data_IF_893013024737
#
_entry.id   IF_893013024737
#
_cell.length_a   1.000
_cell.length_b   1.000
_cell.length_c   1.000
_cell.angle_alpha   90.00
_cell.angle_beta   90.00
_cell.angle_gamma   90.00
#
_symmetry.space_group_name_H-M   'P 1'
#
loop_
_entity.id
_entity.type
_entity.pdbx_description
1 polymer ?
#
# COMPACT_ATOMS: atom_id res chain seq x y z
N UNK A 1 7.22 37.87 -73.99
CA UNK A 1 7.42 37.49 -72.74
C UNK A 1 7.94 36.23 -72.87
N UNK A 2 9.66 35.84 -73.00
CA UNK A 2 10.46 34.84 -73.56
C UNK A 2 10.12 33.68 -72.57
N UNK A 3 9.35 32.75 -72.95
CA UNK A 3 9.68 31.10 -72.48
C UNK A 3 10.99 30.36 -72.60
N UNK A 4 11.94 30.85 -73.37
CA UNK A 4 12.86 30.54 -73.64
C UNK A 4 14.32 31.07 -72.34
N UNK A 5 13.71 32.20 -71.59
CA UNK A 5 14.84 32.89 -70.70
C UNK A 5 14.14 32.39 -69.17
N UNK A 6 12.84 31.53 -69.09
CA UNK A 6 12.66 31.10 -67.66
C UNK A 6 13.00 30.04 -67.83
N UNK A 7 13.02 28.92 -68.87
CA UNK A 7 13.47 27.73 -68.89
C UNK A 7 14.83 27.68 -68.43
N UNK A 8 15.79 28.80 -69.48
CA UNK A 8 16.85 28.57 -68.61
C UNK A 8 17.35 28.82 -67.35
N UNK A 9 16.79 29.81 -67.01
CA UNK A 9 16.68 30.00 -65.35
C UNK A 9 16.51 29.03 -64.17
N UNK A 10 15.31 28.00 -65.07
CA UNK A 10 15.31 26.82 -64.47
C UNK A 10 15.97 26.04 -64.35
N UNK A 11 16.48 25.85 -65.49
CA UNK A 11 17.59 24.51 -65.69
C UNK A 11 19.19 25.50 -64.83
N UNK A 12 19.29 26.42 -65.00
CA UNK A 12 20.72 26.76 -64.24
C UNK A 12 20.39 26.83 -62.52
N UNK A 13 19.16 26.96 -61.46
CA UNK A 13 18.59 26.80 -60.58
C UNK A 13 18.57 25.30 -60.44
N UNK A 14 17.88 24.43 -60.86
CA UNK A 14 17.72 23.29 -60.82
C UNK A 14 19.49 22.34 -60.91
N UNK A 15 20.59 22.95 -61.64
CA UNK A 15 21.33 22.14 -61.60
C UNK A 15 22.51 22.78 -60.23
N UNK A 16 22.38 23.96 -59.99
CA UNK A 16 22.40 24.89 -58.64
C UNK A 16 21.92 23.94 -57.12
N UNK A 17 20.78 23.81 -57.48
CA UNK A 17 20.14 22.55 -55.81
C UNK A 17 20.85 21.35 -56.76
N UNK A 18 21.01 20.73 -57.51
CA UNK A 18 21.60 19.24 -57.48
C UNK A 18 23.00 19.29 -57.24
N UNK A 19 23.75 20.25 -57.17
CA UNK A 19 25.17 20.81 -57.02
C UNK A 19 25.25 20.43 -55.43
N UNK A 20 24.36 21.31 -55.19
CA UNK A 20 24.48 21.56 -53.54
C UNK A 20 24.09 20.06 -52.85
N UNK A 21 23.25 19.38 -53.33
CA UNK A 21 22.84 18.39 -52.53
C UNK A 21 23.61 17.41 -52.38
N UNK A 22 24.44 17.13 -53.78
CA UNK A 22 25.44 15.92 -54.18
C UNK A 22 27.09 16.51 -52.87
N UNK A 23 27.12 17.48 -53.12
CA UNK A 23 28.09 17.99 -51.79
C UNK A 23 27.55 17.30 -50.51
N UNK A 24 26.32 17.89 -50.39
CA UNK A 24 25.76 17.48 -48.88
C UNK A 24 25.60 16.19 -48.38
N UNK A 25 24.84 15.15 -49.16
CA UNK A 25 24.67 14.29 -49.33
C UNK A 25 25.70 13.33 -48.42
N UNK A 26 27.48 13.13 -48.78
CA UNK A 26 28.27 12.36 -48.24
C UNK A 26 28.28 12.65 -46.92
N UNK A 27 28.11 14.01 -46.92
CA UNK A 27 28.48 14.38 -45.06
C UNK A 27 27.31 13.85 -44.10
N UNK A 28 26.03 14.36 -44.73
CA UNK A 28 24.88 13.31 -44.09
C UNK A 28 25.16 12.00 -43.62
N UNK A 29 25.59 11.33 -45.03
CA UNK A 29 25.52 10.17 -45.18
C UNK A 29 26.72 9.50 -44.10
N UNK A 30 27.79 9.91 -44.21
CA UNK A 30 28.76 9.62 -43.45
C UNK A 30 28.18 9.42 -41.94
N UNK A 31 27.86 11.06 -41.47
CA UNK A 31 27.20 11.53 -40.16
C UNK A 31 26.62 10.03 -40.13
N UNK A 32 25.72 9.84 -40.65
CA UNK A 32 24.75 8.75 -40.07
C UNK A 32 25.10 7.44 -39.80
N UNK A 33 26.06 7.09 -41.09
CA UNK A 33 26.93 5.71 -40.87
C UNK A 33 27.69 5.51 -39.64
N UNK A 34 28.35 6.93 -39.06
CA UNK A 34 29.63 6.81 -38.19
C UNK A 34 28.51 6.80 -36.79
N UNK A 35 27.60 6.73 -36.99
CA UNK A 35 26.61 7.18 -35.44
C UNK A 35 25.83 5.66 -35.78
N UNK A 36 25.60 4.95 -36.63
CA UNK A 36 25.13 3.45 -36.76
C UNK A 36 26.23 2.48 -36.58
N UNK A 37 27.59 2.55 -37.39
CA UNK A 37 28.01 1.51 -36.92
C UNK A 37 28.67 1.39 -35.72
N UNK A 38 29.15 2.62 -34.69
CA UNK A 38 29.21 2.08 -33.28
C UNK A 38 28.07 2.46 -32.28
N UNK A 39 27.60 0.91 -32.11
CA UNK A 39 26.55 0.72 -31.50
C UNK A 39 26.79 1.43 -29.53
N UNK A 40 26.10 2.37 -29.58
CA UNK A 40 26.24 2.94 -28.73
C UNK A 40 26.69 4.45 -28.47
N UNK A 41 26.65 5.08 -29.56
CA UNK A 41 26.85 6.37 -29.55
C UNK A 41 26.00 7.14 -28.89
N UNK A 42 26.35 7.82 -27.77
CA UNK A 42 25.47 8.92 -27.04
C UNK A 42 24.77 9.83 -27.96
N UNK A 43 23.23 10.12 -27.52
CA UNK A 43 22.20 11.36 -28.27
C UNK A 43 22.70 11.97 -28.14
N UNK A 44 24.08 12.88 -26.76
CA UNK A 44 24.71 13.88 -27.84
C UNK A 44 25.85 13.72 -29.05
N UNK A 45 26.24 12.95 -29.28
CA UNK A 45 26.94 13.25 -30.68
C UNK A 45 25.34 12.69 -31.87
N UNK A 46 24.80 11.98 -31.22
CA UNK A 46 23.39 12.03 -32.78
C UNK A 46 23.45 13.32 -32.90
N UNK A 47 22.65 14.44 -31.66
CA UNK A 47 21.96 15.62 -31.95
C UNK A 47 23.20 17.06 -33.04
N UNK A 48 24.23 16.65 -31.96
CA UNK A 48 25.97 17.37 -33.02
C UNK A 48 25.42 17.09 -34.37
N UNK A 49 25.60 15.93 -34.91
CA UNK A 49 25.67 15.65 -35.85
C UNK A 49 24.64 15.96 -37.09
N UNK A 50 23.65 16.35 -36.21
CA UNK A 50 22.21 15.99 -37.20
C UNK A 50 22.34 18.00 -37.46
N UNK A 51 22.60 18.30 -35.91
CA UNK A 51 22.76 20.19 -36.06
C UNK A 51 24.23 20.75 -37.22
N UNK A 52 25.41 19.72 -37.42
CA UNK A 52 26.05 20.02 -38.08
C UNK A 52 26.09 19.81 -39.94
N UNK A 53 25.07 18.89 -40.25
CA UNK A 53 25.38 18.41 -41.14
C UNK A 53 24.23 19.71 -42.23
N UNK A 54 23.69 20.15 -41.65
CA UNK A 54 23.05 21.28 -42.47
C UNK A 54 23.63 22.45 -42.76
N UNK A 55 24.40 22.69 -41.51
CA UNK A 55 25.68 23.75 -41.84
C UNK A 55 26.64 24.14 -42.74
N UNK A 56 27.06 22.60 -42.61
CA UNK A 56 28.24 22.52 -43.49
C UNK A 56 27.76 22.37 -45.29
N UNK A 57 26.17 21.99 -45.48
CA UNK A 57 25.71 21.73 -46.81
C UNK A 57 25.91 23.00 -47.14
N UNK A 58 24.85 24.01 -46.30
CA UNK A 58 24.64 25.45 -46.58
C UNK A 58 26.22 26.42 -46.76
N UNK A 59 27.08 25.94 -45.89
CA UNK A 59 28.47 26.45 -46.37
C UNK A 59 28.81 25.93 -47.82
N UNK A 60 28.90 24.38 -48.38
CA UNK A 60 29.01 23.83 -49.17
C UNK A 60 28.66 24.58 -50.52
N UNK A 61 26.97 24.83 -50.58
CA UNK A 61 26.12 25.53 -51.66
C UNK A 61 26.75 26.76 -51.23
N UNK A 62 26.76 28.03 -50.86
CA UNK A 62 27.18 28.72 -51.27
C UNK A 62 28.53 29.23 -51.66
N UNK A 63 29.41 28.25 -51.54
CA UNK A 63 30.65 28.67 -52.08
C UNK A 63 30.84 27.91 -53.21
N UNK A 64 29.71 27.15 -53.70
CA UNK A 64 29.50 26.58 -54.93
C UNK A 64 28.88 27.70 -55.93
N UNK A 65 27.49 28.20 -55.07
CA UNK A 65 26.96 29.65 -55.63
C UNK A 65 27.95 30.26 -55.76
N UNK A 66 28.70 30.83 -55.07
CA UNK A 66 29.64 32.09 -55.20
C UNK A 66 30.43 32.06 -56.67
N UNK A 67 31.28 30.92 -56.55
CA UNK A 67 32.33 30.74 -58.03
C UNK A 67 31.38 30.44 -59.16
N UNK A 68 29.70 30.13 -59.50
CA UNK A 68 29.13 30.23 -60.98
C UNK A 68 28.78 31.28 -60.71
N UNK A 69 28.38 32.42 -59.63
CA UNK A 69 28.03 33.70 -60.30
C UNK A 69 28.83 34.33 -60.71
N UNK A 70 30.14 34.22 -60.56
CA UNK A 70 30.87 35.46 -60.89
C UNK A 70 31.18 36.68 -60.30
N UNK A 71 31.15 36.66 -58.33
CA UNK A 71 30.90 37.42 -57.37
C UNK A 71 32.49 38.06 -57.28
N UNK A 72 32.46 39.53 -57.18
CA UNK A 72 33.94 39.92 -56.90
C UNK A 72 34.77 39.22 -56.07
N UNK A 73 35.54 39.64 -55.70
CA UNK A 73 36.53 39.13 -54.22
C UNK A 73 36.05 39.86 -53.13
N UNK A 74 35.75 40.48 -52.97
CA UNK A 74 35.32 41.73 -52.03
C UNK A 74 33.61 40.48 -51.39
N UNK A 75 33.20 40.58 -52.10
CA UNK A 75 31.80 40.10 -51.70
C UNK A 75 31.68 38.34 -51.54
N UNK A 76 32.44 37.67 -51.63
CA UNK A 76 32.79 36.23 -51.80
C UNK A 76 33.52 36.17 -50.16
N UNK A 77 34.60 37.46 -49.40
CA UNK A 77 34.89 37.46 -48.38
C UNK A 77 34.01 38.36 -47.36
N UNK A 78 33.04 38.87 -47.72
CA UNK A 78 32.11 39.01 -46.49
C UNK A 78 31.19 38.12 -46.78
N UNK A 79 30.39 37.33 -47.37
CA UNK A 79 29.72 36.27 -47.52
C UNK A 79 31.02 34.92 -46.81
N UNK A 80 32.14 35.12 -46.38
CA UNK A 80 32.81 33.71 -46.33
C UNK A 80 32.57 34.11 -44.82
N UNK A 81 32.67 35.12 -44.35
CA UNK A 81 32.78 35.93 -43.13
C UNK A 81 31.54 35.88 -42.06
N UNK A 82 30.20 36.09 -42.91
CA UNK A 82 28.78 36.02 -42.79
C UNK A 82 28.44 34.18 -42.42
N UNK A 83 28.78 33.03 -43.08
CA UNK A 83 28.64 31.59 -43.26
C UNK A 83 29.55 31.24 -42.09
N UNK A 84 30.63 31.63 -42.18
CA UNK A 84 31.50 31.65 -40.45
C UNK A 84 30.86 31.71 -39.27
N UNK A 85 30.41 32.81 -39.07
CA UNK A 85 29.86 33.53 -37.69
C UNK A 85 28.52 32.75 -37.21
N UNK A 86 27.68 32.47 -38.28
CA UNK A 86 26.65 31.91 -38.49
C UNK A 86 26.56 29.85 -37.92
N UNK A 87 27.80 29.71 -38.64
CA UNK A 87 28.27 28.20 -38.27
C UNK A 87 29.44 28.48 -37.06
N UNK A 88 29.53 28.93 -36.68
CA UNK A 88 30.06 29.17 -34.80
C UNK A 88 28.92 28.87 -33.99
N UNK A 89 27.62 29.91 -34.11
CA UNK A 89 26.62 29.92 -33.27
C UNK A 89 25.88 28.96 -33.40
N UNK A 90 25.35 28.47 -34.48
CA UNK A 90 25.10 27.04 -34.68
C UNK A 90 25.97 25.88 -33.87
N UNK A 91 27.20 25.88 -34.00
CA UNK A 91 27.69 24.83 -33.60
C UNK A 91 27.89 25.26 -31.88
N UNK A 92 27.87 25.90 -31.12
CA UNK A 92 27.75 26.27 -30.18
C UNK A 92 26.57 26.48 -29.03
N UNK A 93 25.37 26.35 -29.78
CA UNK A 93 23.73 26.04 -29.83
C UNK A 93 23.68 24.37 -29.82
N UNK A 94 24.45 23.69 -30.42
CA UNK A 94 24.08 22.51 -30.86
C UNK A 94 25.18 21.62 -30.01
N UNK A 95 26.07 22.17 -29.36
CA UNK A 95 27.14 21.77 -28.27
C UNK A 95 26.78 21.99 -26.68
N UNK A 96 25.93 23.26 -26.69
CA UNK A 96 25.29 23.21 -25.46
C UNK A 96 24.04 22.54 -25.03
N UNK A 97 23.08 22.66 -26.29
CA UNK A 97 22.10 21.26 -26.08
C UNK A 97 22.46 19.93 -25.61
N UNK A 98 23.45 19.38 -26.50
CA UNK A 98 23.94 17.71 -26.47
C UNK A 98 24.24 17.75 -25.06
N UNK A 99 24.85 19.20 -24.47
CA UNK A 99 25.60 18.92 -23.26
C UNK A 99 24.50 18.60 -22.01
N UNK A 100 23.58 19.53 -22.29
CA UNK A 100 22.07 19.64 -20.83
C UNK A 100 21.33 18.32 -21.49
N UNK A 101 21.43 17.33 -22.63
CA UNK A 101 20.98 16.19 -22.58
C UNK A 101 21.66 15.09 -21.67
N UNK A 102 23.23 15.28 -22.64
CA UNK A 102 23.76 14.51 -21.28
C UNK A 102 23.27 14.73 -20.12
N UNK A 103 23.96 16.10 -19.23
CA UNK A 103 23.60 15.87 -17.71
C UNK A 103 22.33 15.19 -17.47
N UNK A 104 21.26 15.51 -18.43
CA UNK A 104 20.13 14.97 -17.83
C UNK A 104 19.75 13.35 -17.83
N UNK A 105 20.73 13.04 -18.89
CA UNK A 105 20.61 11.33 -18.90
C UNK A 105 21.61 10.74 -18.15
N UNK A 106 22.64 11.36 -17.64
CA UNK A 106 23.47 10.84 -16.43
C UNK A 106 22.76 11.12 -15.47
N UNK A 107 21.89 11.93 -14.86
CA UNK A 107 21.08 11.92 -13.75
C UNK A 107 19.99 10.76 -14.00
N UNK A 108 19.33 10.85 -14.87
CA UNK A 108 18.56 9.38 -14.71
C UNK A 108 19.14 8.12 -14.90
N UNK A 109 20.24 7.80 -14.92
CA UNK A 109 21.22 6.65 -14.92
C UNK A 109 21.84 6.94 -13.85
N UNK A 110 21.76 7.60 -12.59
CA UNK A 110 22.25 7.84 -11.26
C UNK A 110 20.88 7.41 -10.54
N UNK A 111 19.74 7.95 -11.06
CA UNK A 111 18.16 7.87 -10.35
C UNK A 111 18.21 6.04 -9.99
N UNK A 112 17.84 5.46 -11.67
CA UNK A 112 17.63 4.19 -12.00
C UNK A 112 18.83 3.06 -11.55
N UNK A 113 20.07 3.87 -10.99
CA UNK A 113 21.17 2.80 -9.98
C UNK A 113 20.96 3.13 -8.83
N UNK A 114 20.61 4.12 -8.14
CA UNK A 114 19.88 4.05 -6.16
C UNK A 114 18.68 3.52 -6.31
N UNK A 115 17.72 3.46 -7.44
CA UNK A 115 16.66 2.50 -6.90
C UNK A 115 16.80 0.99 -7.05
N UNK A 116 17.56 0.63 -7.82
CA UNK A 116 18.49 -0.60 -7.76
C UNK A 116 19.12 -1.30 -6.51
N UNK A 117 19.72 0.19 -6.01
CA UNK A 117 20.94 -0.22 -5.00
C UNK A 117 19.13 0.19 -3.14
N UNK A 118 18.25 0.10 -3.41
CA UNK A 118 17.00 -0.16 -2.45
C UNK A 118 16.97 1.24 -1.77
N UNK A 119 17.98 2.61 -2.83
CA UNK A 119 17.39 3.29 -2.53
C UNK A 119 16.55 4.17 -2.77
N UNK A 120 15.05 4.83 -1.97
CA UNK A 120 13.82 5.53 -2.44
C UNK A 120 14.37 6.97 -2.21
N UNK A 121 14.86 7.85 -3.81
CA UNK A 121 14.97 9.11 -3.67
C UNK A 121 13.83 9.82 -3.18
N UNK A 122 13.77 10.98 -2.66
CA UNK A 122 12.70 11.53 -1.92
C UNK A 122 12.21 12.83 -2.91
N UNK A 123 13.21 12.97 -4.16
CA UNK A 123 12.79 13.57 -5.23
C UNK A 123 13.62 13.70 -6.85
N UNK A 124 12.53 13.69 -8.06
CA UNK A 124 13.20 13.46 -9.45
C UNK A 124 14.21 14.37 -9.35
N UNK A 125 15.46 13.79 -10.37
CA UNK A 125 16.30 14.97 -11.05
C UNK A 125 15.67 16.45 -11.66
N UNK A 126 16.01 17.57 -11.18
CA UNK A 126 15.70 18.51 -11.98
C UNK A 126 16.15 18.12 -13.61
N UNK A 127 15.54 17.65 -13.92
CA UNK A 127 15.83 17.76 -15.87
C UNK A 127 15.50 19.05 -16.06
N UNK A 128 16.29 19.67 -17.87
CA UNK A 128 16.30 20.74 -18.21
C UNK A 128 15.71 20.39 -19.60
N UNK A 129 15.27 19.14 -19.80
CA UNK A 129 14.05 18.64 -20.82
C UNK A 129 12.78 18.11 -20.44
N UNK A 130 11.48 18.79 -20.41
CA UNK A 130 10.71 18.42 -19.66
C UNK A 130 10.06 17.02 -20.15
N UNK A 131 10.64 15.98 -21.24
CA UNK A 131 10.26 14.75 -21.24
C UNK A 131 11.22 13.88 -20.25
N UNK A 132 12.46 14.13 -20.61
CA UNK A 132 13.42 13.49 -19.52
C UNK A 132 12.82 14.14 -17.77
N UNK A 133 12.60 15.21 -17.42
CA UNK A 133 11.97 14.96 -16.19
C UNK A 133 10.62 14.64 -15.82
N UNK A 134 9.92 14.32 -17.10
CA UNK A 134 8.31 13.60 -16.21
C UNK A 134 8.87 12.05 -16.54
N UNK A 135 9.91 11.80 -17.34
CA UNK A 135 10.48 10.05 -17.04
C UNK A 135 10.97 9.69 -15.76
N UNK A 136 11.82 10.96 -14.99
CA UNK A 136 12.34 11.02 -13.60
C UNK A 136 11.28 10.97 -12.65
N UNK A 137 10.54 11.59 -12.92
CA UNK A 137 9.25 11.68 -11.79
C UNK A 137 8.39 10.20 -11.76
N UNK A 138 8.41 9.77 -13.26
CA UNK A 138 7.71 8.56 -13.07
C UNK A 138 8.48 7.64 -12.41
N UNK A 139 10.15 7.45 -12.69
CA UNK A 139 10.80 6.45 -12.21
C UNK A 139 10.45 6.54 -10.50
N UNK A 140 10.58 7.86 -9.57
CA UNK A 140 10.75 8.05 -8.58
C UNK A 140 9.48 7.72 -7.96
N UNK A 141 8.12 7.79 -8.74
CA UNK A 141 7.08 7.61 -8.02
C UNK A 141 6.78 5.81 -7.94
N UNK A 142 7.26 5.31 -9.27
CA UNK A 142 7.01 3.69 -9.30
C UNK A 142 8.15 3.48 -8.28
N UNK A 143 9.22 3.52 -7.82
CA UNK A 143 10.21 3.26 -7.06
C UNK A 143 9.26 3.42 -5.65
N UNK A 144 8.89 4.60 -5.53
CA UNK A 144 8.57 4.88 -3.92
C UNK A 144 6.91 3.69 -3.76
N UNK A 145 6.24 3.54 -4.91
CA UNK A 145 5.08 2.35 -4.63
C UNK A 145 5.78 0.98 -4.40
N UNK A 146 7.15 0.30 -5.05
CA UNK A 146 7.71 -0.54 -5.30
C UNK A 146 8.29 -0.67 -3.05
N UNK A 147 8.37 0.26 -2.88
CA UNK A 147 9.21 0.25 -1.59
C UNK A 147 8.10 0.28 -0.32
N UNK A 148 6.96 1.17 -0.73
CA UNK A 148 5.18 0.77 -0.11
C UNK A 148 4.90 -0.60 0.05
N UNK A 149 5.20 -1.30 -1.38
CA UNK A 149 4.67 -2.72 -1.24
C UNK A 149 5.94 -3.68 -0.90
N UNK A 150 6.93 -3.50 -0.41
CA UNK A 150 7.86 -4.29 -0.37
C UNK A 150 7.60 -4.36 1.42
N UNK A 151 7.62 -3.29 1.80
CA UNK A 151 7.25 -2.50 3.64
C UNK A 151 5.79 -3.51 3.87
N UNK A 152 5.06 -3.73 3.02
CA UNK A 152 3.74 -4.39 3.40
C UNK A 152 4.19 -5.72 3.38
N UNK A 153 5.05 -6.30 2.41
CA UNK A 153 5.06 -7.66 2.20
C UNK A 153 6.52 -7.88 3.62
N UNK A 154 6.68 -7.46 3.66
CA UNK A 154 7.97 -7.90 5.23
C UNK A 154 6.89 -7.56 6.95
N UNK A 155 6.03 -6.89 6.49
CA UNK A 155 4.80 -6.87 7.66
C UNK A 155 3.94 -7.81 7.87
N UNK A 156 3.51 -8.29 6.59
CA UNK A 156 2.71 -9.77 6.74
C UNK A 156 3.30 -10.70 6.83
N UNK A 157 4.27 -10.46 6.17
CA UNK A 157 5.68 -11.98 6.41
C UNK A 157 6.00 -11.71 8.06
N UNK A 158 6.63 -11.00 8.82
CA UNK A 158 6.79 -10.76 10.40
C UNK A 158 4.84 -11.18 11.02
N UNK A 159 4.03 -10.82 11.00
CA UNK A 159 2.85 -10.98 11.22
C UNK A 159 2.34 -12.27 11.43
N UNK A 160 2.94 -13.06 10.10
CA UNK A 160 2.80 -14.51 9.71
C UNK A 160 3.80 -15.27 10.76
N UNK A 161 5.13 -14.95 10.69
CA UNK A 161 6.01 -15.59 11.54
C UNK A 161 5.73 -15.68 12.97
N UNK A 162 5.03 -14.79 13.56
CA UNK A 162 4.53 -14.27 15.08
C UNK A 162 3.43 -15.04 15.32
N UNK A 163 2.68 -15.12 14.13
CA UNK A 163 0.98 -15.94 14.43
C UNK A 163 1.42 -17.54 14.61
N UNK A 164 2.70 -17.75 13.99
CA UNK A 164 3.09 -19.31 13.83
C UNK A 164 3.90 -19.68 15.43
N UNK A 165 4.55 -18.53 15.68
CA UNK A 165 5.20 -18.59 17.08
C UNK A 165 4.30 -18.96 18.06
N UNK A 166 3.72 -18.50 18.14
CA UNK A 166 2.38 -17.53 18.97
C UNK A 166 1.20 -18.62 19.20
N UNK A 167 0.83 -19.71 17.59
CA UNK A 167 0.02 -20.47 18.12
C UNK A 167 0.88 -21.90 18.32
N UNK A 168 1.84 -22.07 17.78
CA UNK A 168 2.69 -23.60 18.50
C UNK A 168 2.74 -23.23 19.93
N UNK A 169 3.16 -21.98 20.42
CA UNK A 169 3.31 -21.88 22.20
C UNK A 169 1.76 -22.01 22.71
N UNK A 170 0.49 -21.32 22.36
CA UNK A 170 -0.64 -21.12 22.98
C UNK A 170 -0.93 -22.78 22.84
N UNK A 171 -1.27 -23.39 22.19
CA UNK A 171 -1.26 -24.83 21.60
C UNK A 171 -0.55 -26.22 22.36
N UNK A 172 0.75 -25.64 22.80
CA UNK A 172 1.54 -26.58 23.59
C UNK A 172 1.20 -26.60 25.22
N UNK A 173 0.72 -26.06 25.60
CA UNK A 173 0.25 -25.65 27.08
C UNK A 173 -0.65 -26.20 27.71
N UNK A 174 -2.24 -26.13 27.05
CA UNK A 174 -2.95 -27.26 27.05
C UNK A 174 -2.67 -28.48 26.97
N UNK A 175 -1.76 -29.12 25.57
CA UNK A 175 -1.81 -30.30 25.35
C UNK A 175 -0.98 -31.02 26.43
N UNK A 176 0.25 -30.04 27.16
CA UNK A 176 1.12 -30.79 28.28
C UNK A 176 0.16 -30.65 29.31
N UNK A 177 -0.43 -29.78 29.51
CA UNK A 177 -1.20 -30.05 30.82
C UNK A 177 -2.86 -31.38 30.85
N UNK A 178 -3.01 -31.81 29.66
CA UNK A 178 -3.65 -32.80 29.12
C UNK A 178 -2.99 -34.00 29.26
N UNK A 179 -2.28 -34.02 28.71
CA UNK A 179 -0.94 -35.00 28.88
C UNK A 179 -0.55 -35.44 30.03
N UNK A 180 -0.20 -34.13 31.03
CA UNK A 180 0.20 -34.56 32.30
C UNK A 180 -0.98 -35.27 33.22
N UNK A 181 -2.06 -34.81 32.89
CA UNK A 181 -3.21 -34.91 33.75
C UNK A 181 -3.76 -36.79 33.42
N UNK A 182 -3.67 -36.96 32.16
CA UNK A 182 -3.82 -37.99 31.59
C UNK A 182 -3.06 -39.13 31.98
N UNK A 183 -1.27 -38.96 32.24
CA UNK A 183 -0.36 -39.75 32.92
C UNK A 183 -0.29 -40.08 34.20
N UNK A 184 -1.27 -39.13 34.83
CA UNK A 184 -1.23 -38.96 36.30
C UNK A 184 -1.96 -40.13 36.70
N UNK A 185 -3.52 -40.00 35.39
CA UNK A 185 -4.64 -41.09 35.98
C UNK A 185 -4.11 -42.45 35.06
N UNK A 186 -3.45 -42.48 34.63
CA UNK A 186 -2.66 -43.71 34.03
C UNK A 186 -1.84 -44.62 35.45
N UNK A 187 -0.89 -43.74 35.23
CA UNK A 187 -0.26 -44.12 36.39
C UNK A 187 -0.97 -44.58 37.50
N UNK A 188 -1.85 -44.46 37.79
CA UNK A 188 -2.95 -44.37 39.60
C UNK A 188 -1.95 -43.93 40.18
N UNK A 189 -1.63 -42.56 40.00
CA UNK A 189 -1.71 -41.55 41.17
C UNK A 189 -2.45 -40.83 42.00
N UNK A 190 -3.33 -41.08 41.30
CA UNK A 190 -5.34 -40.32 41.33
C UNK A 190 -5.77 -41.58 42.12
N UNK A 191 -6.13 -42.30 43.11
CA UNK A 191 -7.09 -43.01 43.46
C UNK A 191 -8.36 -42.97 43.89
N UNK A 192 -8.70 -41.70 44.17
CA UNK A 192 -9.85 -40.95 44.93
C UNK A 192 -10.65 -40.69 43.71
N UNK A 193 -12.07 -41.40 43.63
CA UNK A 193 -13.42 -41.02 42.69
C UNK A 193 -13.70 -39.64 42.14
N UNK A 194 -13.27 -38.83 43.46
CA UNK A 194 -13.49 -37.72 43.48
C UNK A 194 -12.49 -36.86 42.51
N UNK A 195 -11.13 -37.06 42.79
CA UNK A 195 -10.28 -36.76 41.95
C UNK A 195 -9.82 -36.92 40.81
N UNK A 196 -10.43 -38.64 40.35
CA UNK A 196 -10.57 -38.98 39.02
C UNK A 196 -11.59 -38.16 38.40
N UNK A 197 -12.64 -37.61 39.08
CA UNK A 197 -13.66 -36.94 38.16
C UNK A 197 -13.43 -35.25 38.15
N UNK A 198 -12.23 -34.87 39.44
CA UNK A 198 -11.74 -33.44 38.80
C UNK A 198 -10.77 -33.44 37.61
N UNK A 199 -10.11 -34.18 37.80
CA UNK A 199 -8.58 -34.77 36.75
C UNK A 199 -9.66 -34.73 34.97
N UNK A 200 -9.99 -35.67 35.27
CA UNK A 200 -11.47 -35.93 33.82
C UNK A 200 -12.01 -34.48 33.10
N UNK A 201 -12.32 -33.82 34.33
CA UNK A 201 -13.24 -32.48 34.17
C UNK A 201 -12.13 -31.25 33.74
N UNK A 202 -10.88 -31.16 34.27
CA UNK A 202 -9.66 -30.96 33.63
C UNK A 202 -9.08 -30.73 32.26
N UNK A 203 -9.16 -32.01 31.67
CA UNK A 203 -9.01 -32.12 30.27
C UNK A 203 -10.04 -31.67 29.79
N UNK A 204 -11.75 -32.37 29.88
CA UNK A 204 -12.66 -31.71 29.28
C UNK A 204 -12.28 -30.06 28.76
N UNK A 205 -12.43 -29.38 29.93
CA UNK A 205 -12.18 -27.71 29.69
C UNK A 205 -10.49 -27.60 28.95
N UNK A 206 -9.40 -28.34 29.38
CA UNK A 206 -8.68 -28.15 28.11
C UNK A 206 -8.88 -28.34 26.72
N UNK A 207 -9.91 -28.82 26.46
CA UNK A 207 -9.97 -29.35 25.23
C UNK A 207 -11.21 -28.66 24.78
N UNK A 208 -11.77 -27.94 25.29
CA UNK A 208 -12.97 -27.06 25.03
C UNK A 208 -12.25 -25.88 24.64
N UNK A 209 -10.91 -25.32 25.41
CA UNK A 209 -10.12 -24.09 24.97
C UNK A 209 -9.67 -24.44 24.00
N UNK A 210 -8.84 -25.86 23.70
CA UNK A 210 -8.03 -25.97 22.07
C UNK A 210 -8.99 -25.93 20.72
N UNK A 211 -10.58 -26.51 21.35
CA UNK A 211 -10.98 -26.46 20.13
C UNK A 211 -11.52 -24.66 20.02
N UNK A 212 -11.71 -23.87 20.73
CA UNK A 212 -12.08 -22.23 20.75
C UNK A 212 -10.65 -21.80 20.19
N UNK A 213 -9.48 -22.23 20.89
CA UNK A 213 -8.13 -21.57 19.71
C UNK A 213 -7.95 -21.94 18.18
N UNK A 214 -8.57 -23.43 18.10
CA UNK A 214 -8.14 -23.45 16.56
C UNK A 214 -9.73 -23.25 15.49
N UNK A 215 -10.96 -22.72 16.40
CA UNK A 215 -11.85 -21.74 15.76
C UNK A 215 -11.51 -20.47 15.49
N UNK A 216 -10.97 -20.22 16.10
CA UNK A 216 -10.43 -18.37 16.29
C UNK A 216 -8.73 -18.37 14.76
N UNK A 217 -8.17 -19.72 14.84
CA UNK A 217 -7.48 -19.85 14.11
C UNK A 217 -8.00 -19.61 12.56
N UNK A 218 -9.21 -20.74 12.36
CA UNK A 218 -9.73 -20.53 11.13
C UNK A 218 -10.51 -19.42 10.85
N UNK A 219 -10.91 -18.45 11.55
CA UNK A 219 -11.36 -17.23 11.39
C UNK A 219 -10.72 -16.30 10.91
N UNK A 220 -9.07 -16.66 12.12
CA UNK A 220 -8.50 -15.50 11.93
C UNK A 220 -7.68 -15.61 10.03
N UNK A 221 -7.67 -16.86 9.56
CA UNK A 221 -7.01 -17.45 8.29
C UNK A 221 -8.36 -16.88 7.52
N UNK A 222 -9.56 -16.60 7.24
CA UNK A 222 -10.60 -16.46 6.30
C UNK A 222 -10.72 -14.81 6.39
N UNK A 223 -10.18 -14.11 7.60
CA UNK A 223 -10.03 -12.53 7.58
C UNK A 223 -9.08 -12.33 7.01
N UNK A 224 -7.91 -12.67 6.79
CA UNK A 224 -6.39 -12.52 6.35
C UNK A 224 -6.59 -13.13 5.14
N UNK A 225 -6.65 -13.82 4.47
CA UNK A 225 -7.15 -14.59 3.17
C UNK A 225 -8.46 -13.61 2.45
N UNK A 226 -9.24 -12.67 2.34
CA UNK A 226 -10.51 -11.96 2.28
C UNK A 226 -11.74 -12.57 1.71
N UNK A 227 -11.43 -14.22 2.47
CA UNK A 227 -12.33 -15.01 2.04
C UNK A 227 -13.89 -15.08 2.75
N UNK A 228 -14.24 -13.99 2.97
CA UNK A 228 -15.57 -13.75 4.19
C UNK A 228 -16.29 -13.82 3.48
N UNK A 229 -17.46 -14.62 3.19
CA UNK A 229 -19.11 -14.58 2.91
C UNK A 229 -20.04 -13.75 3.53
N UNK A 230 -19.80 -12.60 3.58
CA UNK A 230 -20.97 -11.73 4.16
C UNK A 230 -22.25 -11.64 3.77
N UNK A 231 -23.53 -11.98 4.51
CA UNK A 231 -24.69 -12.08 3.95
C UNK A 231 -25.28 -10.38 4.64
N UNK A 232 -25.52 -9.47 4.47
CA UNK A 232 -25.54 -8.40 5.04
C UNK A 232 -27.28 -8.10 5.22
N UNK A 233 -27.78 -8.57 6.48
CA UNK A 233 -29.01 -8.36 6.78
C UNK A 233 -29.41 -7.00 7.31
N UNK A 234 -30.62 -6.64 7.56
CA UNK A 234 -30.78 -6.19 8.45
C UNK A 234 -31.16 -6.55 9.84
N UNK A 235 -30.59 -5.71 10.91
CA UNK A 235 -30.51 -6.80 11.70
C UNK A 235 -30.69 -5.38 13.55
N UNK A 236 -31.50 -5.62 13.72
CA UNK A 236 -31.91 -4.69 15.05
C UNK A 236 -30.88 -4.76 15.83
N UNK A 237 -30.31 -3.93 16.47
CA UNK A 237 -29.28 -3.93 17.23
C UNK A 237 -29.24 -4.16 18.88
N UNK A 238 -31.20 -4.08 19.60
CA UNK A 238 -31.42 -4.53 20.92
C UNK A 238 -31.33 -6.00 20.73
N UNK A 239 -31.80 -7.01 19.50
CA UNK A 239 -31.57 -8.48 19.12
C UNK A 239 -30.23 -8.61 19.42
N UNK A 240 -29.26 -8.20 18.35
CA UNK A 240 -27.56 -8.73 18.62
C UNK A 240 -27.11 -8.56 20.31
N UNK A 241 -27.16 -7.24 21.06
CA UNK A 241 -27.14 -7.38 21.82
C UNK A 241 -27.41 -7.83 22.96
N UNK A 242 -29.13 -8.63 22.85
CA UNK A 242 -29.56 -9.01 23.75
C UNK A 242 -29.19 -10.60 23.70
N UNK A 243 -28.70 -11.15 22.45
CA UNK A 243 -28.20 -12.65 22.10
C UNK A 243 -26.65 -12.25 22.66
N UNK A 244 -25.96 -11.82 22.80
CA UNK A 244 -24.88 -11.21 23.50
C UNK A 244 -24.99 -11.68 24.82
N UNK A 245 -25.57 -10.90 25.63
CA UNK A 245 -25.61 -10.46 26.85
C UNK A 245 -26.31 -12.15 27.61
N UNK A 246 -26.96 -12.82 26.82
CA UNK A 246 -27.31 -13.95 27.23
C UNK A 246 -26.65 -15.29 27.52
N UNK A 247 -25.76 -15.39 26.29
CA UNK A 247 -24.46 -16.05 26.05
C UNK A 247 -23.51 -15.25 27.40
N UNK A 248 -23.41 -14.26 27.53
CA UNK A 248 -21.72 -13.71 28.91
C UNK A 248 -22.63 -13.71 30.09
N UNK A 249 -23.81 -13.66 30.62
CA UNK A 249 -24.52 -14.15 31.38
C UNK A 249 -23.91 -14.64 32.44
N UNK A 250 -23.27 -16.47 32.09
CA UNK A 250 -23.19 -17.28 33.12
C UNK A 250 -21.72 -17.27 33.51
N UNK A 251 -21.03 -16.72 32.85
CA UNK A 251 -19.60 -16.38 32.85
C UNK A 251 -19.09 -15.14 33.53
N UNK A 252 -20.43 -14.02 33.45
CA UNK A 252 -20.12 -12.74 34.44
C UNK A 252 -20.42 -13.04 35.46
N UNK A 253 -21.50 -14.02 36.10
CA UNK A 253 -21.83 -14.10 37.39
C UNK A 253 -20.93 -15.19 37.95
N UNK A 254 -20.13 -15.95 36.83
CA UNK A 254 -19.26 -17.29 37.67
C UNK A 254 -17.94 -16.11 38.49
N UNK A 255 -17.39 -15.04 37.36
CA UNK A 255 -16.03 -13.96 37.76
C UNK A 255 -17.02 -12.70 38.74
N UNK A 256 -18.25 -12.39 39.06
CA UNK A 256 -18.85 -11.83 40.15
C UNK A 256 -19.32 -10.37 39.43
N UNK A 257 -19.37 -10.15 38.38
CA UNK A 257 -19.03 -9.13 36.95
C UNK A 257 -20.77 -8.89 36.28
N UNK A 258 -21.16 -7.63 37.00
CA UNK A 258 -22.45 -7.18 36.78
C UNK A 258 -22.54 -6.39 35.13
N UNK A 259 -23.52 -7.52 34.13
CA UNK A 259 -23.71 -6.46 32.94
C UNK A 259 -24.62 -5.08 32.50
N UNK A 260 -24.60 -4.78 31.93
CA UNK A 260 -25.64 -3.43 31.62
C UNK A 260 -25.23 -2.94 30.60
N UNK A 261 -27.17 -2.47 29.83
CA UNK A 261 -27.22 -2.23 28.28
C UNK A 261 -28.22 -1.39 28.50
N UNK A 262 -27.32 -0.19 27.83
CA UNK A 262 -28.48 0.90 27.09
C UNK A 262 -28.62 0.77 26.02
N UNK A 263 -29.59 0.06 25.18
CA UNK A 263 -29.93 -0.05 23.77
C UNK A 263 -31.23 0.91 23.35
N UNK A 264 -31.29 1.57 22.13
CA UNK A 264 -31.91 2.21 21.65
C UNK A 264 -32.95 1.19 21.35
N UNK A 265 -34.52 1.59 21.60
CA UNK A 265 -35.78 0.68 20.63
C UNK A 265 -35.81 0.20 19.36
N UNK A 266 -35.13 1.64 18.33
CA UNK A 266 -35.70 1.21 17.47
C UNK A 266 -34.15 1.55 16.07
N UNK A 267 -33.16 0.57 16.15
CA UNK A 267 -31.60 1.18 15.83
C UNK A 267 -31.48 -0.11 14.79
N UNK A 268 -31.25 -0.48 13.77
CA UNK A 268 -31.29 -1.48 12.54
C UNK A 268 -29.87 -1.29 12.12
N UNK A 269 -29.22 -1.91 12.14
CA UNK A 269 -27.66 -2.34 11.40
C UNK A 269 -27.92 -2.83 9.71
N UNK A 270 -27.10 -2.49 9.17
CA UNK A 270 -26.80 -3.62 7.61
C UNK A 270 -25.61 -4.46 7.93
N UNK A 271 -25.63 -5.40 8.53
CA UNK A 271 -24.47 -6.27 8.86
C UNK A 271 -24.87 -7.90 8.69
N UNK A 272 -24.16 -8.52 8.39
CA UNK A 272 -23.92 -9.96 8.33
C UNK A 272 -23.54 -10.44 10.17
N UNK A 273 -25.01 -10.54 10.24
CA UNK A 273 -25.62 -10.79 11.96
C UNK A 273 -24.45 -11.89 12.70
N UNK A 274 -24.58 -13.50 12.02
CA UNK A 274 -23.02 -14.20 12.80
C UNK A 274 -22.20 -12.98 13.18
N UNK A 275 -21.44 -12.61 12.31
CA UNK A 275 -19.82 -11.82 12.15
C UNK A 275 -20.29 -10.50 13.30
N UNK A 276 -20.80 -9.93 12.97
CA UNK A 276 -21.44 -8.71 14.22
C UNK A 276 -22.14 -9.40 15.27
N UNK A 277 -22.37 -10.42 16.00
CA UNK A 277 -22.74 -11.10 16.73
C UNK A 277 -21.48 -11.39 17.58
N UNK A 278 -20.74 -12.17 16.49
CA UNK A 278 -18.90 -12.24 16.97
C UNK A 278 -18.11 -11.45 17.47
N UNK A 279 -18.67 -10.17 16.71
CA UNK A 279 -17.29 -8.38 17.32
C UNK A 279 -17.90 -8.76 19.08
N UNK A 280 -19.06 -8.19 18.56
CA UNK A 280 -19.45 -7.82 20.02
C UNK A 280 -19.37 -8.85 21.22
N UNK A 281 -19.28 -10.52 20.93
CA UNK A 281 -19.14 -11.10 21.92
C UNK A 281 -17.72 -10.95 22.41
N UNK A 282 -17.21 -11.39 21.31
CA UNK A 282 -15.57 -10.88 21.63
C UNK A 282 -14.60 -9.59 22.40
N UNK A 283 -15.86 -8.65 22.36
CA UNK A 283 -15.67 -7.63 23.41
C UNK A 283 -16.17 -7.55 24.71
N UNK A 284 -17.52 -8.55 24.69
CA UNK A 284 -17.90 -8.55 25.86
C UNK A 284 -16.80 -9.53 26.88
N UNK A 285 -16.68 -10.67 26.11
CA UNK A 285 -15.93 -11.93 26.88
C UNK A 285 -14.03 -11.30 27.35
N UNK A 286 -14.09 -10.41 26.51
CA UNK A 286 -12.45 -9.62 26.94
C UNK A 286 -12.84 -8.16 28.23
N UNK A 287 -14.30 -8.09 28.08
CA UNK A 287 -14.54 -6.70 29.20
C UNK A 287 -14.97 -7.79 30.36
N UNK A 288 -15.65 -8.78 30.53
CA UNK A 288 -15.86 -9.59 31.25
C UNK A 288 -14.07 -10.40 31.94
N UNK A 289 -13.60 -10.72 31.51
CA UNK A 289 -12.28 -11.28 31.85
C UNK A 289 -11.51 -10.15 32.02
N UNK A 290 -11.50 -9.06 31.90
CA UNK A 290 -10.40 -8.29 32.45
C UNK A 290 -11.09 -7.03 33.64
N UNK A 291 -12.66 -6.89 33.71
CA UNK A 291 -12.73 -6.36 34.81
C UNK A 291 -13.40 -7.25 36.24
N UNK A 292 -12.55 -6.34 37.27
CA UNK A 292 -12.16 -6.74 38.65
C UNK A 292 -13.54 -7.72 39.08
N UNK A 293 -13.53 -8.46 40.16
CA UNK A 293 -14.57 -9.20 40.88
C UNK A 293 -15.34 -7.78 41.59
N UNK A 294 -17.00 -8.04 41.16
CA UNK A 294 -17.89 -6.73 41.55
C UNK A 294 -17.75 -5.32 40.63
N UNK A 295 -17.16 -5.69 39.98
CA UNK A 295 -16.98 -4.76 38.60
C UNK A 295 -18.19 -4.44 37.82
N UNK A 296 -18.38 -3.41 36.84
CA UNK A 296 -19.24 -3.32 35.67
C UNK A 296 -19.06 -3.71 34.38
N UNK A 297 -19.78 -3.96 33.71
CA UNK A 297 -19.26 -4.26 31.91
C UNK A 297 -20.58 -3.44 31.80
N UNK A 298 -20.46 -2.39 30.52
CA UNK A 298 -21.76 -1.67 29.99
C UNK A 298 -22.29 -1.72 28.72
N UNK A 299 -22.85 -2.23 28.16
CA UNK A 299 -22.75 -2.22 26.52
C UNK A 299 -23.28 -1.06 26.13
N UNK A 300 -23.52 0.37 25.66
CA UNK A 300 -24.16 1.46 25.28
C UNK A 300 -23.97 1.40 23.58
N UNK A 301 -25.13 1.60 23.32
CA UNK A 301 -25.20 1.80 21.91
C UNK A 301 -25.85 3.51 21.65
N UNK A 302 -25.32 3.92 20.60
CA UNK A 302 -25.50 5.15 20.18
C UNK A 302 -25.60 5.47 18.72
N UNK A 303 -26.10 6.45 18.20
CA UNK A 303 -26.67 7.00 16.70
C UNK A 303 -25.60 7.97 16.39
N UNK A 304 -24.66 7.78 15.46
CA UNK A 304 -23.78 8.79 14.90
C UNK A 304 -23.84 8.88 13.28
N UNK A 305 -24.65 10.18 12.88
CA UNK A 305 -24.88 10.25 11.46
C UNK A 305 -25.98 9.20 10.57
N UNK A 306 -24.72 8.32 9.96
CA UNK A 306 -25.54 7.10 8.70
C UNK A 306 -24.83 5.77 9.78
N UNK A 307 -24.05 5.89 10.87
CA UNK A 307 -23.69 4.62 11.62
C UNK A 307 -24.46 4.85 13.16
N UNK A 308 -24.37 2.82 13.32
CA UNK A 308 -24.68 2.90 15.09
C UNK A 308 -23.05 2.87 15.52
N UNK A 309 -22.86 3.28 16.68
CA UNK A 309 -21.66 3.36 18.00
C UNK A 309 -22.17 2.42 18.59
N UNK A 310 -22.11 1.19 18.82
CA UNK A 310 -21.79 -0.15 19.23
C UNK A 310 -20.57 -0.09 20.73
N UNK A 311 -20.23 0.67 21.95
CA UNK A 311 -19.70 0.43 22.79
C UNK A 311 -19.52 -0.20 24.32
N UNK A 312 -18.68 -0.97 24.44
CA UNK A 312 -18.37 -1.90 25.51
C UNK A 312 -17.26 -1.14 26.00
N UNK A 313 -17.87 -0.49 27.43
CA UNK A 313 -17.55 -0.36 28.88
C UNK A 313 -16.71 -1.28 29.52
N UNK A 314 -15.69 -1.08 30.28
CA UNK A 314 -15.39 -2.08 31.23
C UNK A 314 -14.78 -1.32 32.55
N UNK A 315 -14.38 -2.39 33.56
CA UNK A 315 -13.30 -1.29 34.55
C UNK A 315 -12.08 -2.20 34.95
N UNK A 316 -11.77 -2.50 33.66
CA UNK A 316 -10.29 -2.76 33.90
C UNK A 316 -9.04 -2.21 34.33
N UNK A 317 -9.30 -0.94 34.42
CA UNK A 317 -8.28 -0.22 35.43
C UNK A 317 -7.03 0.68 33.84
N UNK A 318 -7.67 0.57 32.86
CA UNK A 318 -7.05 0.88 31.71
C UNK A 318 -6.13 0.07 31.24
N UNK A 319 -5.83 0.66 30.02
CA UNK A 319 -4.89 0.20 28.94
C UNK A 319 -3.08 0.72 28.72
N UNK A 320 -2.07 0.47 29.16
CA UNK A 320 -1.65 1.65 28.58
C UNK A 320 -0.92 2.25 27.92
N UNK A 321 -0.53 3.50 27.41
CA UNK A 321 -0.86 4.42 26.03
C UNK A 321 -0.03 3.90 25.03
N UNK A 322 0.77 3.28 25.30
CA UNK A 322 1.72 2.67 24.17
C UNK A 322 1.40 1.76 23.73
N UNK A 323 0.30 0.32 24.76
CA UNK A 323 -0.42 -0.90 24.41
C UNK A 323 -1.97 -0.51 23.21
N UNK A 324 -2.24 0.51 23.69
CA UNK A 324 -3.94 1.52 23.04
C UNK A 324 -3.63 0.82 20.90
N UNK A 325 -2.41 1.17 20.61
CA UNK A 325 -2.62 1.22 19.23
C UNK A 325 -2.43 -0.35 19.07
N UNK A 326 -1.93 -1.60 19.79
CA UNK A 326 -1.08 -2.76 19.85
C UNK A 326 -2.65 -3.53 20.39
N UNK A 327 -3.26 -3.68 20.72
CA UNK A 327 -4.28 -4.38 21.05
C UNK A 327 -5.21 -5.29 20.10
N UNK A 328 -5.08 -4.26 19.10
CA UNK A 328 -5.96 -5.20 18.16
C UNK A 328 -4.79 -6.06 17.02
N UNK A 329 -3.44 -6.24 17.95
CA UNK A 329 -2.64 -6.87 16.82
C UNK A 329 -2.59 -7.92 17.06
N UNK A 330 -2.78 -9.14 15.82
CA UNK A 330 -2.80 -10.48 16.50
C UNK A 330 -1.51 -10.95 17.30
N UNK A 331 -2.36 -12.01 18.28
CA UNK A 331 -1.72 -12.24 19.87
C UNK A 331 -1.18 -11.55 20.57
N UNK A 332 -1.37 -10.44 20.88
CA UNK A 332 -1.36 -8.90 21.54
C UNK A 332 -1.89 -9.01 22.84
N UNK A 333 -0.64 -9.71 24.11
CA UNK A 333 -0.98 -9.50 25.47
C UNK A 333 0.11 -8.42 26.13
N UNK A 334 -0.94 -7.60 26.47
CA UNK A 334 -0.37 -6.54 27.79
C UNK A 334 0.36 -7.26 28.64
N UNK A 335 1.49 -6.20 29.34
CA UNK A 335 2.49 -7.14 30.53
C UNK A 335 1.64 -7.71 31.61
N UNK A 336 0.88 -7.13 31.82
CA UNK A 336 -0.37 -7.49 33.11
C UNK A 336 -1.33 -8.76 32.78
N UNK A 337 -1.21 -9.21 31.67
CA UNK A 337 -1.87 -10.28 31.60
C UNK A 337 -1.00 -11.27 31.43
N UNK A 338 0.14 -11.30 31.00
CA UNK A 338 1.16 -12.47 30.93
C UNK A 338 1.28 -13.13 32.16
N UNK A 339 0.67 -12.63 33.40
CA UNK A 339 1.25 -13.28 34.68
C UNK A 339 -0.38 -14.16 35.37
N UNK A 340 -1.63 -14.29 34.00
CA UNK A 340 -2.71 -14.40 34.93
C UNK A 340 -3.09 -15.90 33.77
N UNK A 341 -2.94 -17.36 34.04
CA UNK A 341 -3.63 -18.14 32.99
C UNK A 341 -5.26 -18.66 32.80
N UNK A 342 -5.66 -17.21 32.70
CA UNK A 342 -7.14 -16.50 32.09
C UNK A 342 -7.24 -17.07 30.95
N UNK A 343 -7.03 -17.79 30.01
CA UNK A 343 -7.36 -18.57 29.37
C UNK A 343 -7.20 -17.77 27.37
N UNK A 344 -7.23 -16.91 27.64
CA UNK A 344 -7.37 -16.35 26.66
C UNK A 344 -6.37 -16.37 25.04
N UNK A 345 -6.70 -16.26 23.89
CA UNK A 345 -5.57 -16.75 23.04
C UNK A 345 -4.99 -15.06 22.28
N UNK A 346 -5.49 -14.07 23.02
CA UNK A 346 -5.16 -12.82 22.23
C UNK A 346 -5.55 -12.20 20.62
N UNK A 347 -6.64 -13.40 20.43
CA UNK A 347 -6.94 -13.36 18.59
C UNK A 347 -8.47 -12.57 18.87
N UNK A 348 -9.09 -12.80 20.01
CA UNK A 348 -10.31 -12.09 20.14
C UNK A 348 -10.66 -10.75 19.47
N UNK A 349 -9.25 -9.99 19.94
CA UNK A 349 -9.73 -8.23 19.73
C UNK A 349 -9.10 -8.28 17.69
N UNK A 350 -7.96 -9.16 17.38
CA UNK A 350 -7.87 -9.07 15.92
C UNK A 350 -8.73 -9.58 15.28
N UNK A 351 -9.68 -10.55 15.29
CA UNK A 351 -10.76 -11.13 15.06
C UNK A 351 -12.16 -9.53 15.01
N UNK A 352 -11.88 -9.52 16.06
CA UNK A 352 -12.92 -8.49 15.84
C UNK A 352 -12.69 -7.47 15.11
N UNK A 353 -11.79 -6.60 14.80
CA UNK A 353 -10.95 -5.51 14.06
C UNK A 353 -11.40 -6.30 12.78
N UNK A 354 -10.92 -7.48 12.55
CA UNK A 354 -10.72 -7.83 10.76
C UNK A 354 -12.59 -7.96 10.35
N UNK A 355 -13.19 -8.53 11.32
CA UNK A 355 -14.52 -8.95 10.89
C UNK A 355 -15.36 -7.28 10.91
N UNK A 356 -15.23 -6.38 11.53
CA UNK A 356 -16.07 -5.45 11.38
C UNK A 356 -14.93 -4.32 10.36
N UNK A 357 -13.99 -4.76 9.75
CA UNK A 357 -13.44 -3.68 8.78
C UNK A 357 -13.86 -4.58 7.36
N UNK A 358 -14.24 -5.78 7.18
CA UNK A 358 -15.15 -6.68 6.19
C UNK A 358 -16.29 -6.51 6.11
N UNK A 359 -16.81 -5.89 7.06
CA UNK A 359 -18.53 -4.79 7.04
C UNK A 359 -18.66 -3.66 7.06
N UNK A 360 -17.07 -3.15 6.10
CA UNK A 360 -17.48 -1.74 5.91
C UNK A 360 -17.71 -0.54 7.58
N UNK A 361 -17.22 -1.32 8.53
CA UNK A 361 -17.18 -0.38 9.85
C UNK A 361 -15.86 0.08 10.51
N UNK A 362 -15.79 0.55 11.60
CA UNK A 362 -14.25 0.52 12.21
C UNK A 362 -14.27 0.42 13.64
N UNK A 363 -13.08 -0.31 14.24
CA UNK A 363 -12.95 -0.49 15.66
C UNK A 363 -12.19 0.70 16.30
N UNK A 364 -12.29 0.68 17.31
CA UNK A 364 -11.35 1.73 18.28
C UNK A 364 -11.25 1.66 19.52
N UNK A 365 -10.51 2.14 20.31
CA UNK A 365 -10.31 1.66 21.75
C UNK A 365 -9.69 3.30 22.54
N UNK A 366 -10.10 3.34 23.51
CA UNK A 366 -10.26 4.56 24.49
C UNK A 366 -10.26 4.07 25.95
N UNK A 367 -9.20 5.14 26.86
CA UNK A 367 -9.13 4.86 28.50
C UNK A 367 -10.41 5.67 28.71
N UNK A 368 -10.85 5.72 29.81
CA UNK A 368 -11.80 6.49 30.52
C UNK A 368 -11.31 5.93 32.16
N UNK A 369 -11.86 7.16 32.91
CA UNK A 369 -11.33 6.85 34.03
C UNK A 369 -12.13 5.93 35.26
N UNK A 370 -10.99 4.83 35.25
CA UNK A 370 -11.12 3.38 35.86
C UNK A 370 -11.29 2.01 34.92
N UNK A 371 -11.07 2.58 33.37
CA UNK A 371 -11.38 1.13 33.04
C UNK A 371 -10.89 1.74 31.08
N UNK A 372 -11.99 0.92 30.30
CA UNK A 372 -11.31 0.75 28.75
C UNK A 372 -12.72 0.78 28.12
N UNK A 373 -12.50 1.84 27.14
CA UNK A 373 -13.93 1.61 26.32
C UNK A 373 -13.85 1.29 24.84
N UNK A 374 -14.16 -0.19 24.33
CA UNK A 374 -14.31 -0.25 22.96
C UNK A 374 -15.21 0.00 22.37
N UNK A 375 -15.49 0.76 21.29
CA UNK A 375 -15.98 1.66 20.51
C UNK A 375 -16.06 0.69 18.98
N UNK A 376 -17.30 -0.05 18.37
CA UNK A 376 -17.58 -0.38 16.99
C UNK A 376 -18.49 0.59 16.53
N UNK A 377 -18.09 0.99 14.80
CA UNK A 377 -19.07 1.64 14.29
C UNK A 377 -19.76 0.39 13.14
N UNK A 378 -20.88 0.30 13.12
CA UNK A 378 -21.46 -0.34 12.05
C UNK A 378 -21.95 0.58 11.08
N UNK A 379 -22.34 0.45 9.53
CA UNK A 379 -23.52 0.87 9.09
C UNK A 379 -25.01 0.69 9.44
N UNK A 380 -25.99 1.99 9.07
CA UNK A 380 -27.10 1.37 9.34
C UNK A 380 -28.10 1.11 8.56
N UNK A 381 -28.89 0.70 8.36
CA UNK A 381 -30.05 -0.33 7.08
C UNK A 381 -30.39 0.86 6.52
N UNK A 382 -30.73 2.45 6.79
CA UNK A 382 -31.59 3.47 6.35
C UNK A 382 -30.33 4.60 5.82
N UNK A 383 -29.16 4.07 5.92
CA UNK A 383 -28.25 4.74 5.04
C UNK A 383 -27.98 4.28 3.88
N UNK A 384 -27.75 3.11 3.72
CA UNK A 384 -27.72 1.81 2.46
C UNK A 384 -29.19 1.95 1.34
N UNK A 385 -30.13 2.77 1.88
CA UNK A 385 -31.15 3.16 0.97
C UNK A 385 -30.90 4.39 -0.02
N UNK A 386 -30.15 5.35 0.86
CA UNK A 386 -29.86 6.65 0.12
C UNK A 386 -28.72 6.43 -1.12
N UNK A 387 -28.36 5.41 -0.98
CA UNK A 387 -26.76 4.81 -2.29
C UNK A 387 -27.18 4.29 -3.25
N UNK A 388 -28.44 3.86 -3.41
CA UNK A 388 -29.48 3.06 -4.67
C UNK A 388 -29.91 4.02 -5.45
N UNK A 389 -30.32 5.01 -4.32
CA UNK A 389 -31.37 5.87 -5.04
C UNK A 389 -31.24 7.24 -6.46
N UNK A 390 -30.05 7.09 -6.50
CA UNK A 390 -28.95 8.29 -7.33
C UNK A 390 -28.67 7.29 -9.00
N UNK A 391 -29.43 6.44 -9.50
CA UNK A 391 -29.20 6.19 -10.66
C UNK A 391 -29.99 5.80 -11.21
N UNK A 392 -31.19 7.12 -11.90
CA UNK A 392 -32.48 7.04 -12.47
C UNK A 392 -32.67 7.89 -13.74
#
# INVERSE_FOLDING_TARGET
MNVGLLASELSDNLTLVALTAVGAAPVVLLGSYLTRRRGGASVSRQVLVVALAPLVATWVGAVVAARAMFIDSHDLTAFGVIACTAGLIGVFAAWRMARRIRVDTDALGALSRSIADGHVPDAGPEATVSELGRLGEQLSDMSRRLGEAHERELALERSRRELVAWVSHDLRSPLASIRATAEALEDGVVDSPEDVRRYLHSIGVETDRLTLLVDDLFELSRITSGVIELRPETVEVADLVGTVLDGARATARARGVELRAEVPQALALLVSRAEATRVVRNLVDNAVRHTPERGVVRIQVDRSADQAVVSVIDECGGIPGEDLERVFDVAFRGDTARGRDDGGGGLGLAIAKGLVEAQAGSIAVSNHPGGCCFAVRFPLADAAATVDGTVA
#
